data_IF_985818998251
#
_entry.id   IF_985818998251
#
_cell.length_a   1.000
_cell.length_b   1.000
_cell.length_c   1.000
_cell.angle_alpha   90.00
_cell.angle_beta   90.00
_cell.angle_gamma   90.00
#
_symmetry.space_group_name_H-M   'P 1'
#
loop_
_entity.id
_entity.type
_entity.pdbx_description
1 polymer ?
#
# COMPACT_ATOMS: atom_id res chain seq x y z
N UNK A 1 -22.52 -8.69 -1.45
CA UNK A 1 -21.39 -8.70 -0.99
C UNK A 1 -20.45 -8.10 -2.44
N UNK A 2 -20.50 -7.09 -1.85
CA UNK A 2 -19.19 -5.77 -3.22
C UNK A 2 -17.98 -6.40 -2.93
N UNK A 3 -16.96 -6.51 -3.37
CA UNK A 3 -15.67 -6.84 -3.28
C UNK A 3 -15.41 -5.38 -2.53
N UNK A 4 -14.35 -5.15 -1.68
CA UNK A 4 -14.31 -3.90 -1.08
C UNK A 4 -12.51 -3.79 -1.63
N UNK A 5 -12.01 -2.93 -2.52
CA UNK A 5 -10.54 -2.91 -2.53
C UNK A 5 -9.69 -2.25 -1.31
N UNK A 6 -10.48 -1.89 0.03
CA UNK A 6 -9.29 -1.54 0.94
C UNK A 6 -8.63 -2.25 1.12
N UNK A 7 -7.01 -1.74 2.28
CA UNK A 7 -6.28 -2.25 2.56
C UNK A 7 -6.55 -3.23 3.80
N UNK A 8 -7.55 -2.81 4.97
CA UNK A 8 -8.23 -3.64 5.92
C UNK A 8 -8.48 -4.55 5.34
N UNK A 9 -9.27 -4.80 4.02
CA UNK A 9 -9.51 -6.05 3.78
C UNK A 9 -8.39 -6.95 3.71
N UNK A 10 -7.44 -6.65 3.71
CA UNK A 10 -6.24 -7.70 2.81
C UNK A 10 -5.90 -8.73 4.03
N UNK A 11 -6.30 -10.08 3.60
CA UNK A 11 -6.01 -11.15 4.66
C UNK A 11 -4.68 -11.42 4.64
N UNK A 12 -3.65 -12.06 3.45
CA UNK A 12 -2.75 -12.62 2.74
C UNK A 12 -2.54 -11.67 2.21
N UNK A 13 -0.97 -11.49 1.53
CA UNK A 13 0.06 -11.36 0.43
C UNK A 13 0.74 -12.31 -0.27
N UNK A 14 0.76 -13.20 -1.59
CA UNK A 14 0.87 -13.60 -1.93
C UNK A 14 1.97 -13.18 -2.95
N UNK A 15 2.02 -12.27 -3.56
CA UNK A 15 3.30 -11.77 -4.58
C UNK A 15 2.92 -9.87 -4.43
N UNK A 16 4.56 -9.89 -5.05
CA UNK A 16 5.33 -8.54 -5.73
C UNK A 16 4.82 -8.86 -7.16
N UNK A 17 4.21 -7.32 -7.74
CA UNK A 17 4.32 -7.50 -9.11
C UNK A 17 4.55 -6.28 -9.81
N UNK A 18 4.97 -5.99 -11.17
CA UNK A 18 5.27 -4.61 -11.75
C UNK A 18 4.10 -4.01 -13.16
N UNK A 19 3.63 -3.86 -13.39
CA UNK A 19 3.60 -3.80 -14.97
C UNK A 19 4.15 -2.56 -15.57
N UNK A 20 4.61 -2.76 -16.76
CA UNK A 20 5.62 -2.06 -17.61
C UNK A 20 4.40 -1.81 -18.79
N UNK A 21 3.93 -0.08 -18.90
CA UNK A 21 3.67 0.08 -20.00
C UNK A 21 4.39 0.79 -21.22
N UNK A 22 5.04 -0.47 -21.58
CA UNK A 22 6.09 -0.60 -22.75
C UNK A 22 5.45 0.20 -23.76
N UNK A 23 4.64 0.12 -24.28
CA UNK A 23 4.32 1.23 -25.60
C UNK A 23 4.41 2.82 -25.38
N UNK A 24 4.57 3.04 -23.85
CA UNK A 24 5.23 4.45 -23.67
C UNK A 24 6.41 4.35 -24.01
N UNK A 25 7.50 3.27 -23.72
CA UNK A 25 9.04 3.39 -24.32
C UNK A 25 9.22 3.42 -25.35
N UNK A 26 10.44 3.53 -25.62
CA UNK A 26 11.18 3.65 -27.17
C UNK A 26 11.63 2.10 -27.77
N UNK A 27 11.65 1.23 -26.67
CA UNK A 27 11.96 -0.42 -26.94
C UNK A 27 10.61 -1.21 -27.06
N UNK A 28 10.82 -2.23 -27.72
CA UNK A 28 9.84 -3.66 -28.01
C UNK A 28 10.07 -4.31 -26.87
N UNK A 29 8.88 -5.02 -26.17
CA UNK A 29 8.64 -6.48 -25.56
C UNK A 29 9.87 -6.73 -25.32
N UNK A 30 10.26 -7.81 -26.44
CA UNK A 30 11.30 -8.17 -26.55
C UNK A 30 12.97 -7.57 -26.13
N UNK A 31 12.52 -6.54 -26.62
CA UNK A 31 14.50 -6.09 -26.41
C UNK A 31 14.15 -5.59 -24.23
N UNK A 32 13.10 -5.12 -24.35
CA UNK A 32 13.35 -5.11 -22.87
C UNK A 32 13.16 -6.31 -22.03
N UNK A 33 12.80 -7.05 -22.41
CA UNK A 33 13.27 -8.23 -21.58
C UNK A 33 14.51 -9.18 -21.62
N UNK A 34 15.36 -9.20 -22.65
CA UNK A 34 16.46 -9.45 -23.67
C UNK A 34 17.25 -8.58 -22.54
N UNK A 35 16.82 -7.00 -22.04
CA UNK A 35 17.62 -6.16 -20.98
C UNK A 35 17.77 -6.73 -19.74
N UNK A 36 16.10 -6.77 -19.06
CA UNK A 36 16.29 -7.46 -17.99
C UNK A 36 16.90 -8.81 -17.65
N UNK A 37 17.05 -10.05 -18.63
CA UNK A 37 17.44 -10.67 -18.24
C UNK A 37 18.69 -10.85 -18.22
N UNK A 38 19.73 -10.31 -18.87
CA UNK A 38 20.92 -9.74 -19.25
C UNK A 38 21.56 -9.01 -17.86
N UNK A 39 20.78 -8.02 -17.29
CA UNK A 39 21.58 -6.81 -16.48
C UNK A 39 20.34 -6.52 -15.22
N UNK A 40 19.06 -6.89 -15.43
CA UNK A 40 18.26 -6.76 -14.28
C UNK A 40 18.39 -8.40 -12.90
N UNK A 41 18.23 -9.33 -13.81
CA UNK A 41 17.66 -10.59 -12.75
C UNK A 41 18.40 -11.49 -12.42
N UNK A 42 18.38 -11.50 -10.94
CA UNK A 42 19.43 -11.95 -10.15
C UNK A 42 20.31 -10.92 -10.17
N UNK A 43 20.34 -9.87 -9.96
CA UNK A 43 21.68 -9.24 -10.13
C UNK A 43 21.50 -7.75 -9.26
N UNK A 44 20.08 -7.28 -10.30
CA UNK A 44 19.99 -5.85 -9.02
C UNK A 44 18.10 -5.91 -8.95
N UNK A 45 17.39 -6.70 -9.35
CA UNK A 45 16.01 -7.36 -8.84
C UNK A 45 15.95 -9.11 -8.62
N UNK A 46 15.27 -10.00 -8.32
CA UNK A 46 14.78 -11.36 -8.20
C UNK A 46 14.50 -11.62 -9.61
N UNK A 47 14.72 -12.50 -9.92
CA UNK A 47 14.07 -13.07 -11.17
C UNK A 47 12.45 -13.16 -11.18
N UNK A 48 11.30 -13.01 -12.09
CA UNK A 48 10.38 -12.70 -11.51
C UNK A 48 9.77 -14.46 -11.94
N UNK A 49 8.85 -14.73 -11.17
CA UNK A 49 8.37 -16.05 -11.20
C UNK A 49 7.09 -16.16 -12.72
N UNK A 50 6.75 -15.19 -13.33
CA UNK A 50 6.16 -15.19 -14.26
C UNK A 50 6.03 -14.01 -14.84
N UNK A 51 6.25 -13.67 -16.22
CA UNK A 51 6.11 -12.66 -17.08
C UNK A 51 5.08 -12.97 -18.12
N UNK A 52 4.10 -12.31 -18.40
CA UNK A 52 2.99 -11.96 -18.81
C UNK A 52 2.83 -11.10 -19.91
N UNK A 53 2.30 -11.56 -21.08
CA UNK A 53 2.28 -10.32 -22.38
C UNK A 53 0.69 -9.81 -21.88
N UNK A 54 0.60 -8.44 -21.33
CA UNK A 54 -0.62 -7.87 -20.78
C UNK A 54 -1.30 -7.55 -22.32
N UNK A 55 -0.39 -7.48 -23.29
CA UNK A 55 -1.75 -7.16 -24.91
C UNK A 55 -0.76 -5.40 -25.31
N UNK A 56 -0.75 -4.64 -24.11
CA UNK A 56 0.34 -3.26 -24.76
C UNK A 56 1.72 -3.53 -23.71
N UNK A 57 2.06 -4.52 -23.03
CA UNK A 57 2.80 -4.23 -22.60
C UNK A 57 3.04 -5.53 -21.76
N UNK A 58 4.09 -5.70 -20.46
CA UNK A 58 4.31 -6.52 -19.83
C UNK A 58 4.05 -6.56 -18.41
N UNK A 59 3.86 -7.47 -17.35
CA UNK A 59 3.17 -7.69 -16.39
C UNK A 59 4.43 -8.98 -15.11
N UNK A 60 5.05 -8.21 -14.91
CA UNK A 60 6.28 -9.24 -13.78
C UNK A 60 5.48 -9.45 -12.55
N UNK A 61 5.45 -10.91 -11.98
CA UNK A 61 5.27 -11.23 -11.10
C UNK A 61 6.16 -12.02 -10.27
N UNK A 62 6.54 -11.31 -9.17
CA UNK A 62 7.41 -12.39 -8.00
C UNK A 62 6.21 -12.84 -6.91
N UNK A 63 6.29 -14.24 -7.05
CA UNK A 63 5.21 -14.97 -6.22
C UNK A 63 6.07 -15.14 -4.83
N UNK A 64 5.22 -15.05 -3.92
CA UNK A 64 5.73 -14.81 -2.22
C UNK A 64 5.27 -16.02 -1.38
N UNK A 65 5.71 -16.52 -0.63
CA UNK A 65 5.63 -17.45 0.55
C UNK A 65 4.15 -16.41 1.05
N UNK A 66 2.97 -17.14 1.41
CA UNK A 66 2.31 -16.45 2.17
C UNK A 66 2.46 -15.83 3.24
N UNK A 67 1.99 -14.30 3.41
CA UNK A 67 2.33 -13.20 4.71
C UNK A 67 1.06 -12.52 4.64
N UNK A 68 0.88 -12.64 6.58
CA UNK A 68 -0.16 -12.03 6.90
C UNK A 68 -0.36 -10.19 6.43
N UNK A 69 -1.50 -9.72 6.54
CA UNK A 69 -1.68 -8.24 6.06
C UNK A 69 -0.58 -7.25 6.97
N UNK A 70 -0.49 -8.06 7.91
CA UNK A 70 0.70 -7.07 8.43
C UNK A 70 2.63 -7.15 7.98
N UNK A 71 2.46 -7.73 6.93
CA UNK A 71 3.91 -7.59 6.78
C UNK A 71 3.48 -6.41 5.10
N UNK A 72 2.63 -5.75 4.93
CA UNK A 72 2.17 -4.88 3.94
C UNK A 72 2.88 -3.57 3.74
N UNK A 73 3.58 -3.14 4.76
CA UNK A 73 4.95 -1.91 4.61
C UNK A 73 6.28 -2.52 4.15
N UNK A 74 6.27 -3.87 4.47
CA UNK A 74 7.84 -4.38 4.19
C UNK A 74 7.47 -4.67 3.06
N UNK A 75 6.07 -5.52 2.47
CA UNK A 75 5.85 -5.99 1.16
C UNK A 75 5.53 -4.29 0.06
N UNK A 76 5.32 -3.26 0.61
CA UNK A 76 4.82 -1.84 -0.04
C UNK A 76 6.65 -1.78 -0.37
N UNK A 77 7.65 -1.45 0.53
CA UNK A 77 8.64 -1.17 0.21
C UNK A 77 9.38 -2.40 -0.65
N UNK A 78 9.18 -3.45 -0.74
CA UNK A 78 9.81 -4.28 -1.55
C UNK A 78 9.09 -3.87 -3.24
N UNK A 79 7.91 -3.44 -3.11
CA UNK A 79 6.99 -3.19 -4.19
C UNK A 79 7.28 -1.62 -4.86
N UNK A 80 7.66 -0.84 -4.51
CA UNK A 80 8.50 0.10 -4.35
C UNK A 80 10.13 0.11 -4.67
N UNK A 81 10.60 -0.55 -4.37
CA UNK A 81 12.41 -1.05 -4.32
C UNK A 81 12.05 -1.42 -6.14
N UNK A 82 11.20 -2.92 -6.52
CA UNK A 82 11.04 -3.61 -7.44
C UNK A 82 10.85 -1.99 -9.16
N UNK A 83 9.61 -1.55 -8.37
CA UNK A 83 9.51 -0.17 -9.20
C UNK A 83 10.49 0.55 -9.69
N UNK A 84 11.24 1.55 -8.52
CA UNK A 84 12.59 2.22 -8.71
C UNK A 84 13.25 1.94 -9.36
N UNK A 85 13.77 0.54 -9.80
CA UNK A 85 14.55 -0.33 -10.75
C UNK A 85 14.02 -0.26 -11.93
N UNK A 86 12.59 -0.75 -12.58
CA UNK A 86 12.08 -0.82 -13.39
C UNK A 86 11.78 0.26 -14.33
N UNK A 87 11.65 1.29 -13.40
CA UNK A 87 10.88 2.84 -13.97
C UNK A 87 11.08 3.26 -15.56
N UNK A 88 12.44 2.93 -16.04
CA UNK A 88 13.11 3.37 -17.21
C UNK A 88 12.24 2.06 -18.35
N UNK A 89 11.69 1.22 -18.07
CA UNK A 89 11.16 0.27 -18.72
C UNK A 89 9.95 0.55 -18.71
N UNK A 90 9.15 1.12 -18.08
CA UNK A 90 7.72 1.93 -18.36
C UNK A 90 7.23 1.51 -17.22
N UNK A 91 7.60 1.13 -15.93
CA UNK A 91 6.67 0.70 -14.70
C UNK A 91 5.59 1.93 -14.43
N UNK A 92 4.51 1.28 -14.22
CA UNK A 92 3.45 1.60 -13.94
C UNK A 92 3.52 2.34 -11.76
N UNK A 93 3.32 3.59 -12.00
CA UNK A 93 3.33 4.27 -10.23
C UNK A 93 2.33 3.93 -9.77
N UNK A 94 1.03 4.13 -10.88
CA UNK A 94 -0.26 3.79 -10.29
C UNK A 94 -1.20 2.53 -10.13
N UNK A 95 0.20 1.56 -10.56
CA UNK A 95 0.12 0.22 -10.32
C UNK A 95 0.60 -0.54 -9.11
N UNK A 96 0.80 0.64 -7.84
CA UNK A 96 1.63 -0.34 -6.99
C UNK A 96 0.86 -0.90 -5.66
N UNK A 97 -0.43 -0.93 -6.11
CA UNK A 97 -0.88 -0.73 -4.64
C UNK A 97 -1.33 -2.31 -4.44
N UNK A 98 -1.51 -2.50 -2.97
CA UNK A 98 -1.71 -4.29 -2.96
C UNK A 98 -3.09 -4.82 -2.89
N UNK A 99 -4.10 -4.32 -3.47
CA UNK A 99 -5.44 -4.46 -3.78
C UNK A 99 -5.57 -4.30 -4.97
N UNK A 100 -4.75 -4.65 -6.03
CA UNK A 100 -4.66 -4.23 -7.55
C UNK A 100 -5.19 -5.87 -7.63
N UNK A 101 -6.02 -5.65 -8.30
CA UNK A 101 -6.74 -6.58 -9.92
C UNK A 101 -5.67 -6.83 -10.90
N UNK A 102 -5.07 -7.97 -11.18
CA UNK A 102 -4.62 -8.17 -12.75
C UNK A 102 -5.30 -9.05 -13.57
N UNK A 103 -4.62 -8.92 -14.60
CA UNK A 103 -5.77 -9.49 -16.38
C UNK A 103 -5.38 -11.23 -15.96
N UNK A 104 -6.29 -12.21 -15.51
CA UNK A 104 -6.09 -13.31 -15.92
C UNK A 104 -5.64 -13.80 -17.26
N UNK A 105 -4.35 -14.49 -17.11
CA UNK A 105 -3.58 -15.41 -18.48
C UNK A 105 -4.46 -15.86 -19.07
N UNK A 106 -5.10 -15.65 -20.61
CA UNK A 106 -5.78 -15.91 -21.46
C UNK A 106 -7.16 -15.69 -21.77
N UNK A 107 -7.15 -14.52 -20.81
CA UNK A 107 -8.27 -13.13 -21.59
C UNK A 107 -7.70 -12.59 -22.43
N UNK A 108 -8.74 -11.66 -23.03
CA UNK A 108 -8.79 -11.01 -23.91
C UNK A 108 -8.48 -9.36 -23.62
N UNK A 109 -7.41 -8.78 -23.58
CA UNK A 109 -7.42 -7.31 -23.13
C UNK A 109 -8.43 -6.54 -24.15
N UNK A 110 -9.47 -5.85 -23.38
CA UNK A 110 -10.30 -5.26 -23.87
C UNK A 110 -10.21 -3.92 -25.16
N UNK A 111 -8.84 -3.22 -24.25
CA UNK A 111 -8.39 -2.07 -25.24
C UNK A 111 -7.44 -2.13 -26.04
N UNK A 112 -6.91 -3.60 -26.50
CA UNK A 112 -5.52 -3.62 -27.11
C UNK A 112 -6.63 -4.94 -28.65
N UNK A 113 -7.58 -5.80 -27.97
CA UNK A 113 -8.19 -6.74 -28.82
C UNK A 113 -7.45 -8.14 -28.20
N UNK A 114 -6.05 -8.08 -27.99
CA UNK A 114 -5.41 -9.17 -28.18
C UNK A 114 -5.29 -10.04 -26.59
N UNK A 115 -5.11 -11.29 -26.82
CA UNK A 115 -4.58 -12.19 -26.03
C UNK A 115 -3.46 -11.93 -24.95
N UNK A 116 -3.99 -12.10 -23.63
CA UNK A 116 -3.09 -11.88 -22.26
C UNK A 116 -2.12 -13.34 -22.45
N UNK A 117 -1.11 -13.46 -22.68
CA UNK A 117 -0.39 -14.95 -23.17
C UNK A 117 0.44 -14.64 -21.28
N UNK A 118 0.85 -16.00 -20.81
CA UNK A 118 1.88 -16.30 -20.01
C UNK A 118 3.18 -16.34 -21.01
N UNK A 119 4.51 -15.66 -20.45
CA UNK A 119 5.52 -15.71 -21.83
C UNK A 119 6.64 -16.73 -20.96
N UNK A 120 6.72 -16.64 -19.70
CA UNK A 120 7.73 -17.30 -18.93
C UNK A 120 7.08 -17.56 -17.09
N UNK A 121 7.37 -18.66 -17.11
CA UNK A 121 6.64 -19.37 -15.74
C UNK A 121 7.96 -20.04 -15.05
N UNK A 122 8.23 -19.85 -13.75
CA UNK A 122 9.01 -20.39 -12.57
C UNK A 122 8.14 -20.98 -11.45
N UNK A 123 8.55 -22.05 -10.95
CA UNK A 123 8.26 -22.35 -10.24
C UNK A 123 8.41 -22.02 -8.58
N UNK A 124 10.00 -21.84 -8.14
CA UNK A 124 9.84 -21.47 -7.03
C UNK A 124 9.24 -20.04 -6.58
N UNK A 125 9.05 -19.53 -5.21
CA UNK A 125 8.82 -19.22 -4.18
C UNK A 125 9.11 -18.40 -3.60
N UNK A 126 9.64 -17.16 -3.31
CA UNK A 126 10.72 -16.33 -2.85
C UNK A 126 9.65 -15.90 -1.24
N UNK A 127 10.15 -16.06 -0.24
CA UNK A 127 10.01 -15.52 0.48
C UNK A 127 10.25 -13.77 0.83
N UNK A 128 9.26 -13.29 1.85
CA UNK A 128 9.63 -11.79 1.50
C UNK A 128 10.47 -11.20 2.12
N UNK A 129 11.10 -12.07 3.47
CA UNK A 129 12.68 -11.36 3.98
C UNK A 129 13.70 -12.31 3.13
N UNK A 130 13.72 -13.03 2.29
CA UNK A 130 14.89 -13.66 1.42
C UNK A 130 15.01 -12.08 0.28
N UNK A 131 14.05 -11.12 -0.23
CA UNK A 131 13.86 -10.48 -0.90
C UNK A 131 14.24 -9.27 -0.40
N UNK A 132 14.11 -9.05 1.27
CA UNK A 132 14.32 -8.03 1.69
C UNK A 132 16.05 -8.09 2.14
N UNK A 133 16.37 -9.23 2.74
CA UNK A 133 18.00 -8.78 2.88
C UNK A 133 19.17 -8.73 1.79
N UNK A 134 18.49 -9.35 0.44
CA UNK A 134 19.61 -9.53 -0.80
C UNK A 134 19.66 -7.98 -1.35
N UNK A 135 17.68 -7.40 -1.56
CA UNK A 135 17.59 -6.19 -2.20
C UNK A 135 17.65 -5.64 -1.48
N UNK A 136 16.70 -5.17 -0.06
CA UNK A 136 16.94 -3.45 0.73
C UNK A 136 17.33 -4.00 2.22
N UNK A 137 19.12 -4.70 2.34
CA UNK A 137 19.78 -4.64 3.40
C UNK A 137 19.29 -3.96 4.05
N UNK A 138 19.65 -2.22 4.10
CA UNK A 138 18.99 -1.62 4.75
C UNK A 138 18.12 -1.41 5.96
N UNK A 139 17.21 -2.16 5.46
CA UNK A 139 15.46 -2.55 6.24
C UNK A 139 16.04 -3.34 7.67
N UNK A 140 17.18 -4.40 7.45
CA UNK A 140 17.84 -5.74 8.58
C UNK A 140 18.81 -4.59 9.59
N UNK A 141 19.41 -4.29 8.76
CA UNK A 141 20.70 -3.70 9.46
C UNK A 141 20.43 -2.78 10.86
N UNK A 142 19.63 -2.16 10.72
CA UNK A 142 18.98 -1.21 11.65
C UNK A 142 18.26 -1.71 13.18
N UNK A 143 18.60 -3.09 13.20
CA UNK A 143 18.05 -4.16 14.42
C UNK A 143 19.09 -3.35 16.02
N UNK A 144 20.75 -3.76 15.15
CA UNK A 144 21.51 -3.70 16.05
C UNK A 144 21.85 -2.46 15.65
N UNK A 145 21.54 -1.81 15.45
CA UNK A 145 22.65 -0.20 14.89
C UNK A 145 22.52 1.05 16.46
N UNK A 146 24.08 1.41 17.04
CA UNK A 146 23.91 2.31 17.63
C UNK A 146 22.91 4.02 17.22
N UNK A 147 22.85 4.59 18.14
CA UNK A 147 21.90 5.83 18.29
C UNK A 147 22.65 6.66 17.10
N UNK A 148 21.49 7.13 15.80
CA UNK A 148 22.07 8.01 14.88
C UNK A 148 20.64 8.21 14.27
N UNK A 149 20.41 8.98 13.41
CA UNK A 149 19.65 9.63 12.42
C UNK A 149 19.34 8.34 11.35
N UNK A 150 17.95 7.61 11.26
CA UNK A 150 17.54 6.35 10.57
C UNK A 150 17.83 6.84 9.34
N UNK A 151 18.38 5.91 8.66
CA UNK A 151 18.91 6.00 6.88
C UNK A 151 17.00 6.37 6.76
N UNK A 152 17.08 6.91 5.25
CA UNK A 152 15.29 7.32 4.64
C UNK A 152 14.31 6.03 4.49
N UNK A 153 14.94 5.09 3.78
CA UNK A 153 14.16 3.88 3.63
C UNK A 153 13.42 3.11 5.04
N UNK A 154 14.58 3.39 6.00
CA UNK A 154 13.77 2.92 7.19
C UNK A 154 12.92 3.54 8.01
N UNK A 155 13.16 5.54 7.98
CA UNK A 155 12.49 6.08 8.18
C UNK A 155 11.33 6.11 7.71
N UNK A 156 10.83 6.12 6.07
CA UNK A 156 9.63 5.59 5.70
C UNK A 156 9.02 4.62 5.55
N UNK A 157 9.37 3.66 5.96
CA UNK A 157 9.55 2.04 6.70
C UNK A 157 8.26 1.89 7.95
N UNK A 158 8.41 2.91 8.56
CA UNK A 158 8.51 3.25 10.05
C UNK A 158 7.15 3.90 10.58
N UNK A 159 6.95 4.99 9.22
CA UNK A 159 5.94 6.02 9.52
C UNK A 159 5.19 5.10 8.74
N UNK A 160 5.16 3.76 7.48
CA UNK A 160 4.22 3.67 6.73
C UNK A 160 3.56 2.44 7.82
N UNK A 161 4.40 1.92 8.47
CA UNK A 161 3.73 0.81 9.52
C UNK A 161 3.23 1.53 10.83
N UNK A 162 3.29 2.82 11.37
CA UNK A 162 2.63 3.67 11.98
C UNK A 162 0.98 4.11 11.46
N UNK A 163 1.06 4.38 10.13
CA UNK A 163 0.01 5.02 9.29
C UNK A 163 -0.84 3.81 9.26
N UNK A 164 -0.30 2.40 8.68
CA UNK A 164 -1.42 1.30 8.60
C UNK A 164 -2.18 1.10 10.00
N UNK A 165 -1.30 1.22 10.95
CA UNK A 165 -1.62 0.65 12.10
C UNK A 165 -2.94 1.82 12.52
N UNK A 166 -2.74 2.95 12.11
CA UNK A 166 -3.73 3.53 12.59
C UNK A 166 -4.87 3.83 11.37
N UNK A 167 -4.73 3.50 10.41
CA UNK A 167 -5.84 3.25 9.26
C UNK A 167 -6.58 2.12 9.80
N UNK A 168 -5.78 0.83 10.61
CA UNK A 168 -6.52 -0.13 10.84
C UNK A 168 -7.26 0.14 12.37
N UNK A 169 -6.90 0.87 13.29
CA UNK A 169 -7.29 1.59 14.42
C UNK A 169 -8.67 2.34 14.33
N UNK A 170 -8.51 2.99 13.08
CA UNK A 170 -10.24 3.95 13.21
C UNK A 170 -11.17 3.08 12.11
N UNK A 171 -11.21 2.18 11.49
CA UNK A 171 -11.78 1.15 11.08
C UNK A 171 -12.18 0.16 12.20
N UNK A 172 -11.37 -0.31 12.88
CA UNK A 172 -11.77 -1.12 14.26
C UNK A 172 -12.30 0.10 14.84
N UNK A 173 -12.10 1.12 15.41
CA UNK A 173 -13.21 2.37 15.83
C UNK A 173 -14.49 2.08 15.56
N UNK A 174 -14.53 2.49 13.77
CA UNK A 174 -16.05 2.43 13.60
C UNK A 174 -17.03 1.00 13.89
N UNK A 175 -16.10 -0.43 13.41
CA UNK A 175 -16.67 -1.55 13.73
C UNK A 175 -16.96 -1.41 15.09
N UNK A 176 -16.42 -1.43 16.27
CA UNK A 176 -16.98 -1.25 17.41
C UNK A 176 -17.92 -0.22 17.95
N UNK A 177 -18.24 0.53 17.44
CA UNK A 177 -19.63 1.55 17.23
C UNK A 177 -20.56 1.30 16.10
N UNK A 178 -20.49 0.19 15.68
CA UNK A 178 -21.05 -0.31 14.88
C UNK A 178 -21.53 0.35 13.29
N UNK A 179 -20.79 1.24 13.29
CA UNK A 179 -20.60 2.10 12.52
C UNK A 179 -21.79 2.90 12.20
N UNK A 180 -21.72 4.08 13.55
CA UNK A 180 -22.61 4.66 14.27
C UNK A 180 -21.62 5.65 14.84
N UNK A 181 -21.04 6.44 13.86
CA UNK A 181 -19.71 7.55 14.19
C UNK A 181 -20.64 8.92 14.09
N UNK A 182 -22.09 9.34 14.29
CA UNK A 182 -22.42 10.36 14.53
C UNK A 182 -21.68 11.45 15.28
N UNK A 183 -21.44 13.03 14.84
CA UNK A 183 -20.58 13.64 15.55
C UNK A 183 -19.10 13.62 15.21
N UNK A 184 -18.54 12.51 14.88
CA UNK A 184 -16.72 12.04 14.68
C UNK A 184 -16.50 12.06 13.35
N UNK A 185 -17.63 11.82 12.24
CA UNK A 185 -17.65 11.11 10.91
C UNK A 185 -16.79 12.36 10.30
N UNK A 186 -16.81 13.67 10.43
CA UNK A 186 -15.81 14.13 9.79
C UNK A 186 -14.41 14.30 10.11
N UNK A 187 -13.86 13.88 11.55
CA UNK A 187 -12.49 13.75 12.05
C UNK A 187 -12.18 12.55 11.94
N UNK A 188 -12.79 11.57 11.45
CA UNK A 188 -12.62 10.10 11.32
C UNK A 188 -12.06 10.33 9.73
N UNK A 189 -13.16 10.45 9.04
CA UNK A 189 -12.71 10.24 7.67
C UNK A 189 -11.45 11.18 6.89
N UNK A 190 -11.37 12.54 7.61
CA UNK A 190 -9.75 13.89 8.03
C UNK A 190 -9.05 12.84 7.91
N UNK A 191 -8.59 12.13 9.35
CA UNK A 191 -7.71 10.83 9.84
C UNK A 191 -7.40 9.95 8.73
N UNK A 192 -8.69 9.55 8.70
CA UNK A 192 -8.09 8.15 7.69
C UNK A 192 -7.99 8.68 6.35
N UNK A 193 -8.36 9.52 5.45
CA UNK A 193 -7.67 10.12 4.65
C UNK A 193 -6.10 10.40 4.44
N UNK A 194 -5.89 11.34 5.42
CA UNK A 194 -4.59 11.47 5.74
C UNK A 194 -3.35 10.67 6.05
N UNK A 195 -4.09 9.74 6.85
CA UNK A 195 -2.95 8.53 6.45
C UNK A 195 -2.80 7.87 5.35
N UNK A 196 -4.38 7.54 4.98
CA UNK A 196 -4.02 6.48 3.31
C UNK A 196 -3.14 7.68 2.43
N UNK A 197 -3.49 8.79 2.60
CA UNK A 197 -2.39 9.56 1.42
C UNK A 197 -0.78 9.47 1.96
N UNK A 198 -0.10 9.16 2.72
CA UNK A 198 0.92 9.67 3.36
C UNK A 198 1.39 7.46 3.12
N UNK A 199 -0.03 6.79 3.18
CA UNK A 199 0.85 5.40 3.14
C UNK A 199 0.78 4.69 1.71
N UNK A 200 -0.46 5.71 0.87
CA UNK A 200 -0.20 4.75 -0.62
C UNK A 200 0.60 5.82 -1.71
N UNK A 201 0.61 6.99 -0.80
CA UNK A 201 1.87 8.70 -1.78
C UNK A 201 0.92 8.61 -2.81
N UNK A 202 -0.64 8.34 -3.18
CA UNK A 202 -1.43 8.79 -3.58
C UNK A 202 -2.47 9.24 -3.20
N UNK A 203 -3.54 10.35 -3.12
CA UNK A 203 -4.22 10.99 -2.98
C UNK A 203 -5.64 10.82 -3.46
N UNK A 204 -5.80 10.07 -4.94
CA UNK A 204 -6.54 9.78 -5.26
C UNK A 204 -7.28 8.04 -4.96
N UNK A 205 -6.34 7.39 -4.81
CA UNK A 205 -6.80 6.31 -4.43
C UNK A 205 -7.28 6.18 -2.86
N UNK A 206 -6.78 7.53 -2.18
CA UNK A 206 -7.07 7.46 -0.66
C UNK A 206 -8.68 8.19 -0.83
N UNK A 207 -8.83 8.97 -1.62
CA UNK A 207 -10.34 9.57 -1.64
C UNK A 207 -10.83 8.40 -1.61
N UNK A 208 -10.87 7.85 -3.02
CA UNK A 208 -11.63 6.60 -3.22
C UNK A 208 -12.13 5.52 -2.10
N UNK A 209 -10.98 5.39 -1.38
CA UNK A 209 -11.48 4.20 -0.32
C UNK A 209 -12.02 5.69 1.38
N UNK A 210 -12.06 6.30 1.38
CA UNK A 210 -12.42 7.43 1.90
C UNK A 210 -13.93 7.24 1.81
N UNK A 211 -14.17 7.56 0.50
CA UNK A 211 -15.77 7.70 -0.01
C UNK A 211 -16.11 6.23 0.47
N UNK A 212 -15.63 4.41 -0.10
CA UNK A 212 -15.87 3.38 0.22
C UNK A 212 -16.60 4.09 2.28
N UNK A 213 -15.38 3.91 3.23
CA UNK A 213 -15.51 3.77 3.91
C UNK A 213 -17.08 4.76 4.94
N UNK A 214 -17.34 6.11 3.99
CA UNK A 214 -18.20 6.63 4.76
C UNK A 214 -19.98 6.22 3.68
N UNK A 215 -19.79 5.29 2.62
CA UNK A 215 -20.78 4.57 2.76
C UNK A 215 -21.28 3.32 3.78
N UNK A 216 -20.19 2.88 4.57
CA UNK A 216 -20.65 2.10 6.01
C UNK A 216 -21.30 2.67 6.65
N UNK A 217 -20.80 3.81 7.28
CA UNK A 217 -21.55 4.73 8.06
C UNK A 217 -23.17 4.78 8.35
N UNK A 218 -23.76 4.27 9.28
CA UNK A 218 -25.20 4.21 9.70
C UNK A 218 -25.65 5.89 8.83
N UNK A 219 -25.21 7.34 8.71
CA UNK A 219 -25.84 7.89 8.52
C UNK A 219 -24.55 8.65 7.62
N UNK A 220 -24.45 8.13 6.33
CA UNK A 220 -23.19 8.53 5.42
C UNK A 220 -23.18 10.23 5.59
N UNK A 221 -22.22 10.92 4.87
CA UNK A 221 -22.07 12.30 4.72
C UNK A 221 -21.57 11.88 2.90
N UNK A 222 -22.64 13.02 2.32
CA UNK A 222 -22.67 13.59 0.99
C UNK A 222 -21.37 13.47 0.76
N UNK A 223 -20.72 13.29 -0.74
CA UNK A 223 -19.60 13.32 -1.45
C UNK A 223 -19.19 14.64 -1.36
N UNK A 224 -19.77 15.86 -1.52
CA UNK A 224 -19.32 16.94 -1.36
C UNK A 224 -19.04 17.07 0.08
N UNK A 225 -19.72 17.16 1.14
CA UNK A 225 -19.11 17.22 2.45
C UNK A 225 -17.81 16.38 2.85
N UNK A 226 -18.07 14.85 2.03
CA UNK A 226 -16.65 14.19 2.33
C UNK A 226 -15.76 14.79 1.81
N UNK A 227 -15.68 15.86 0.95
CA UNK A 227 -14.34 16.15 -0.28
C UNK A 227 -13.62 17.25 0.38
N UNK A 228 -15.17 18.28 1.07
CA UNK A 228 -14.87 19.24 1.66
C UNK A 228 -14.09 19.32 3.41
N UNK A 229 -14.76 17.93 4.03
CA UNK A 229 -14.36 17.99 5.37
C UNK A 229 -12.72 17.60 5.29
N UNK A 230 -12.29 16.59 4.20
CA UNK A 230 -10.77 16.33 3.98
C UNK A 230 -10.10 16.16 2.95
N UNK A 231 -10.21 17.67 2.84
CA UNK A 231 -9.58 18.48 1.70
C UNK A 231 -8.57 18.60 2.25
N UNK A 232 -8.22 19.49 3.63
CA UNK A 232 -7.19 19.59 3.83
C UNK A 232 -6.00 18.81 4.07
N UNK A 233 -6.44 17.46 4.38
CA UNK A 233 -5.59 16.38 4.02
C UNK A 233 -4.50 15.94 2.79
N UNK A 234 -5.26 16.02 1.62
CA UNK A 234 -4.68 16.19 0.48
C UNK A 234 -3.59 17.45 0.23
N UNK A 235 -4.25 18.94 0.79
CA UNK A 235 -3.36 19.97 0.66
C UNK A 235 -2.60 19.63 1.52
N UNK A 236 -2.21 19.21 2.56
CA UNK A 236 -1.18 18.83 3.74
C UNK A 236 -0.31 18.16 2.51
N UNK A 237 -0.31 16.71 2.41
CA UNK A 237 0.68 15.26 1.68
C UNK A 237 0.88 16.49 0.21
N UNK A 238 0.81 17.64 -0.58
CA UNK A 238 0.99 17.66 -1.95
C UNK A 238 1.80 18.70 -1.07
N UNK A 239 2.03 19.87 0.24
CA UNK A 239 2.71 20.46 0.20
C UNK A 239 3.52 19.90 0.68
N UNK A 240 4.42 18.52 1.31
CA UNK A 240 5.27 17.94 1.66
C UNK A 240 6.32 18.75 2.71
N UNK A 241 5.94 19.92 3.09
CA UNK A 241 6.70 20.79 4.24
C UNK A 241 5.95 20.78 5.39
N UNK A 242 4.77 20.38 6.04
CA UNK A 242 4.14 20.29 7.06
C UNK A 242 3.21 19.32 6.90
N UNK A 243 3.68 18.39 8.51
CA UNK A 243 3.01 17.45 8.45
C UNK A 243 2.29 17.51 10.24
N UNK A 244 0.99 16.59 9.86
CA UNK A 244 0.12 17.07 11.24
C UNK A 244 0.37 15.31 11.98
N UNK A 245 1.55 15.89 13.03
CA UNK A 245 2.19 14.68 14.08
C UNK A 245 0.97 14.74 15.14
N UNK A 246 -0.56 14.21 14.62
CA UNK A 246 -1.32 14.08 16.36
C UNK A 246 -0.48 12.37 17.04
N UNK A 247 -0.58 12.79 18.49
CA UNK A 247 0.11 11.97 19.64
C UNK A 247 -1.19 11.06 19.87
N UNK A 248 -1.33 9.91 20.33
CA UNK A 248 -2.50 9.71 20.85
C UNK A 248 -3.37 9.96 21.51
N UNK A 249 -2.99 10.45 22.47
CA UNK A 249 -3.46 11.47 23.78
C UNK A 249 -4.82 12.00 22.74
N UNK A 250 -3.82 12.91 21.82
CA UNK A 250 -4.90 14.20 21.04
C UNK A 250 -5.98 13.04 19.81
N UNK A 251 -5.08 12.16 19.89
CA UNK A 251 -6.82 11.12 18.75
C UNK A 251 -7.60 10.65 19.56
N UNK A 252 -7.43 10.04 21.16
CA UNK A 252 -8.29 9.52 21.87
C UNK A 252 -8.92 11.02 22.52
N UNK A 253 -8.85 11.74 22.55
CA UNK A 253 -9.89 13.22 22.96
C UNK A 253 -10.04 13.70 21.64
N UNK A 254 -9.98 13.76 20.54
CA UNK A 254 -10.80 14.27 19.60
C UNK A 254 -11.78 13.19 19.36
N UNK A 255 -11.30 11.76 19.17
CA UNK A 255 -11.99 10.78 18.94
C UNK A 255 -13.30 10.43 19.99
N UNK A 256 -13.15 11.00 21.06
CA UNK A 256 -13.39 10.48 22.53
C UNK A 256 -13.57 8.67 22.93
N UNK A 257 -12.33 8.17 22.54
CA UNK A 257 -12.45 7.02 22.90
C UNK A 257 -11.79 6.37 23.61
N UNK A 258 -12.74 5.70 24.44
CA UNK A 258 -13.24 4.94 25.63
C UNK A 258 -12.15 4.04 26.13
N UNK A 259 -11.89 3.50 27.49
CA UNK A 259 -10.30 2.44 27.69
C UNK A 259 -11.02 1.48 26.87
N UNK A 260 -12.09 0.64 27.42
CA UNK A 260 -12.76 -0.14 26.58
C UNK A 260 -12.26 -0.65 24.85
N UNK A 261 -12.54 0.81 23.87
CA UNK A 261 -12.20 1.20 22.89
C UNK A 261 -10.84 0.66 22.52
N UNK A 262 -9.86 1.01 23.17
CA UNK A 262 -8.62 0.92 23.48
C UNK A 262 -7.90 -0.17 23.87
N UNK A 263 -8.49 -1.44 24.15
CA UNK A 263 -8.20 -2.79 24.63
C UNK A 263 -8.33 -3.19 23.16
N UNK A 264 -8.85 -2.92 22.31
CA UNK A 264 -9.32 -3.30 21.13
C UNK A 264 -8.67 -2.68 19.55
N UNK A 265 -8.31 -1.67 19.89
CA UNK A 265 -7.12 -1.20 19.34
C UNK A 265 -5.39 -1.45 19.33
N UNK A 266 -4.42 -1.37 18.71
CA UNK A 266 -3.04 -1.30 18.32
C UNK A 266 -2.35 -0.43 18.84
N UNK A 267 -2.10 0.77 18.22
CA UNK A 267 -1.36 2.07 18.06
C UNK A 267 -2.17 2.90 18.52
N UNK A 268 -3.55 3.30 18.17
CA UNK A 268 -4.57 4.80 19.06
C UNK A 268 -4.67 4.26 20.27
N UNK A 269 -3.82 3.93 21.48
CA UNK A 269 -4.15 3.51 22.62
C UNK A 269 -2.60 4.51 23.93
N UNK A 270 -3.63 4.79 24.34
CA UNK A 270 -3.05 5.87 25.80
C UNK A 270 -1.67 4.88 26.75
N UNK A 271 -1.35 5.41 27.69
CA UNK A 271 -0.02 5.21 27.95
C UNK A 271 -0.26 3.94 28.87
N UNK A 272 -1.80 3.77 29.67
CA UNK A 272 -1.75 2.50 30.57
C UNK A 272 -1.96 1.28 29.99
N UNK A 273 -2.65 1.14 28.92
CA UNK A 273 -2.81 0.53 28.12
C UNK A 273 -1.67 0.07 27.18
N UNK A 274 -1.00 0.82 26.97
CA UNK A 274 0.24 -0.01 26.07
C UNK A 274 1.46 -0.14 27.59
N UNK A 275 0.67 -0.67 28.60
CA UNK A 275 1.91 -0.92 29.51
C UNK A 275 1.07 -2.59 29.93
N UNK A 276 0.18 -2.54 29.49
CA UNK A 276 -0.31 -4.18 29.30
C UNK A 276 -0.05 -5.04 28.43
#
# INVERSE_FOLDING_TARGET
YKPMRRIENIKELTCNFIDLDTYNTKFTNTQILMNLESNYFNKVIPTPNLIIGSGRGLTLIWLIERVPYMALPLWIAVQEYLYSQLKEFGADRKALDATRVLRVAGSINSKSGTRVTILEKYEYKYTLREIQREFLPDLDENRNKKKGRPKKVVYVHRERSLYQGRILDLVKLCELRNYDVKGHREIILFLYRYYLCYFYEDEQNALEDVLELNKEFIQPLSEKEVIRATGSAEKVFKAKDKQYKYKNETLIELLEISEYEQTHMKIIIGKEEYKR
#
